data_IF_772251199175
#
_entry.id   IF_772251199175
#
_cell.length_a   1.000
_cell.length_b   1.000
_cell.length_c   1.000
_cell.angle_alpha   90.00
_cell.angle_beta   90.00
_cell.angle_gamma   90.00
#
_symmetry.space_group_name_H-M   'P 1'
#
loop_
_entity.id
_entity.type
_entity.pdbx_description
1 polymer ?
#
# COMPACT_ATOMS: atom_id res chain seq x y z
N UNK A 1 -14.33 -14.24 8.57
CA UNK A 1 -13.39 -14.26 8.26
C UNK A 1 -12.05 -13.68 9.06
N UNK A 2 -11.25 -14.54 9.02
CA UNK A 2 -10.32 -14.19 9.91
C UNK A 2 -9.42 -13.44 9.02
N UNK A 3 -8.24 -12.70 8.92
CA UNK A 3 -7.25 -12.06 8.57
C UNK A 3 -6.22 -12.42 8.47
N UNK A 4 -6.14 -12.91 7.03
CA UNK A 4 -4.44 -13.21 6.39
C UNK A 4 -3.57 -12.76 5.85
N UNK A 5 -1.83 -13.22 6.21
CA UNK A 5 -1.56 -12.38 5.82
C UNK A 5 -1.35 -12.59 3.51
N UNK A 6 -1.35 -11.09 3.49
CA UNK A 6 -1.32 -10.58 1.96
C UNK A 6 -2.95 -10.11 1.69
N UNK A 7 -3.67 -10.28 2.57
CA UNK A 7 -4.83 -9.79 2.47
C UNK A 7 -4.57 -8.08 2.49
N UNK A 8 -5.84 -7.23 1.55
CA UNK A 8 -5.51 -5.87 1.33
C UNK A 8 -6.80 -5.59 1.97
N UNK A 9 -6.47 -4.82 2.82
CA UNK A 9 -8.20 -4.08 3.43
C UNK A 9 -7.91 -2.36 3.83
N UNK A 10 -9.07 -2.02 3.34
CA UNK A 10 -9.18 -0.51 3.03
C UNK A 10 -9.12 0.25 4.64
N UNK A 11 -8.31 1.24 4.74
CA UNK A 11 -8.82 2.38 6.30
C UNK A 11 -9.85 2.85 6.13
N UNK A 12 -10.74 3.03 6.89
CA UNK A 12 -12.32 3.55 6.73
C UNK A 12 -12.22 5.32 7.08
N UNK A 13 -10.98 5.48 7.32
CA UNK A 13 -10.69 7.18 8.06
C UNK A 13 -10.14 7.75 6.88
N UNK A 14 -9.02 7.30 5.79
CA UNK A 14 -8.42 8.16 4.98
C UNK A 14 -8.84 7.47 3.44
N UNK A 15 -9.33 6.17 3.58
CA UNK A 15 -9.14 5.64 2.01
C UNK A 15 -8.35 4.78 1.96
N UNK A 16 -6.96 4.84 2.45
CA UNK A 16 -5.91 4.02 1.63
C UNK A 16 -5.97 2.49 2.11
N UNK A 17 -5.49 2.18 1.13
CA UNK A 17 -5.35 0.30 0.84
C UNK A 17 -3.90 0.24 1.45
N UNK A 18 -4.44 -1.14 2.41
CA UNK A 18 -3.28 -1.37 3.33
C UNK A 18 -3.18 -2.62 3.27
N UNK A 19 -1.85 -3.61 2.95
CA UNK A 19 -1.66 -4.87 2.84
C UNK A 19 -0.93 -5.59 4.62
N UNK A 20 -1.73 -6.65 4.89
CA UNK A 20 -1.12 -7.21 5.84
C UNK A 20 0.02 -8.10 6.01
N UNK A 21 1.27 -7.85 6.24
CA UNK A 21 2.31 -8.50 6.09
C UNK A 21 3.04 -9.01 7.37
N UNK A 22 2.17 -9.15 8.62
CA UNK A 22 2.24 -10.16 9.80
C UNK A 22 1.15 -10.19 10.51
N UNK A 23 1.01 -10.94 11.66
CA UNK A 23 -0.34 -11.69 12.15
C UNK A 23 -0.10 -11.50 13.62
N UNK A 24 1.11 -11.45 14.01
CA UNK A 24 1.44 -11.52 15.70
C UNK A 24 2.63 -10.39 15.44
N UNK A 25 2.82 -9.30 15.92
CA UNK A 25 1.67 -8.66 16.08
C UNK A 25 0.69 -7.80 14.55
N UNK A 26 -0.06 -7.61 14.73
CA UNK A 26 -0.73 -7.38 12.98
C UNK A 26 0.18 -6.00 12.21
N UNK A 27 0.86 -6.59 11.37
CA UNK A 27 1.48 -5.72 10.96
C UNK A 27 1.04 -5.16 9.51
N UNK A 28 0.93 -3.81 8.84
CA UNK A 28 0.67 -3.59 7.95
C UNK A 28 1.48 -2.54 7.07
N UNK A 29 1.49 -2.66 5.91
CA UNK A 29 2.24 -1.92 4.83
C UNK A 29 0.90 -0.77 3.94
N UNK A 30 1.52 0.12 3.78
CA UNK A 30 0.62 0.93 2.38
C UNK A 30 0.98 0.02 1.23
N UNK A 31 -0.25 -0.11 0.64
CA UNK A 31 -0.12 -0.73 -0.94
C UNK A 31 0.25 0.36 -2.21
N UNK A 32 1.06 0.41 -1.94
CA UNK A 32 1.85 1.37 -3.37
C UNK A 32 1.07 1.28 -4.59
N UNK A 33 -0.19 2.31 -4.66
CA UNK A 33 -0.57 2.53 -5.97
C UNK A 33 0.39 3.20 -7.01
N UNK A 34 0.66 2.04 -8.23
CA UNK A 34 2.38 2.86 -9.00
C UNK A 34 1.48 4.16 -9.73
N UNK A 35 1.30 5.05 -8.73
CA UNK A 35 0.68 6.64 -9.50
C UNK A 35 2.09 7.66 -8.75
N UNK A 36 3.46 6.52 -8.64
CA UNK A 36 4.58 7.84 -9.04
C UNK A 36 4.62 7.46 -10.53
N UNK A 37 3.99 8.25 -11.33
CA UNK A 37 4.48 8.77 -12.73
C UNK A 37 5.49 9.82 -12.10
N UNK A 38 6.68 9.31 -12.12
CA UNK A 38 8.35 9.64 -12.15
C UNK A 38 8.29 10.15 -13.51
N UNK A 39 7.42 11.08 -14.15
CA UNK A 39 7.91 12.29 -15.30
C UNK A 39 8.94 12.57 -14.38
N UNK A 40 10.55 11.95 -14.31
CA UNK A 40 11.61 12.66 -14.29
C UNK A 40 11.78 13.40 -15.72
N UNK A 41 11.65 13.90 -15.87
CA UNK A 41 11.50 14.68 -17.04
C UNK A 41 13.08 15.04 -17.37
N UNK A 42 13.90 13.54 -18.16
CA UNK A 42 15.23 13.99 -18.10
C UNK A 42 15.57 14.04 -19.46
N UNK A 43 14.88 15.65 -19.86
CA UNK A 43 15.10 16.41 -21.27
C UNK A 43 15.13 17.81 -20.68
N UNK A 44 17.02 18.31 -20.72
CA UNK A 44 17.57 18.82 -21.66
C UNK A 44 18.30 19.59 -21.46
N UNK A 45 19.85 19.01 -22.23
CA UNK A 45 21.01 19.17 -22.15
C UNK A 45 22.21 20.85 -21.42
#
# INVERSE_FOLDING_TARGET
>A
MDTDKGDIVSCDECGTGLEVVGLDPVELDIVEEEDYDEDEDEDEY
#
